data_IF_075088338065
#
_entry.id   IF_075088338065
#
_cell.length_a   1.000
_cell.length_b   1.000
_cell.length_c   1.000
_cell.angle_alpha   90.00
_cell.angle_beta   90.00
_cell.angle_gamma   90.00
#
_symmetry.space_group_name_H-M   'P 1'
#
loop_
_entity.id
_entity.type
_entity.pdbx_description
1 polymer ?
#
# COMPACT_ATOMS: atom_id res chain seq x y z
N UNK A 1 34.79 -4.92 7.55
CA UNK A 1 34.79 -3.86 8.10
C UNK A 1 34.41 -4.12 9.50
N UNK A 2 35.36 -4.60 10.41
CA UNK A 2 35.75 -5.19 11.27
C UNK A 2 34.89 -3.96 12.97
N UNK A 3 33.75 -4.59 13.07
CA UNK A 3 32.58 -3.44 14.44
C UNK A 3 33.51 -4.00 15.58
N UNK A 4 34.42 -5.06 16.21
CA UNK A 4 34.91 -5.31 17.47
C UNK A 4 35.74 -4.58 18.20
N UNK A 5 36.61 -3.37 17.14
CA UNK A 5 37.68 -2.55 18.03
C UNK A 5 36.48 -0.91 18.62
N UNK A 6 35.59 -0.96 17.88
CA UNK A 6 34.87 -0.08 17.32
C UNK A 6 33.83 -0.01 19.31
N UNK A 7 33.37 -1.63 18.99
CA UNK A 7 32.31 -1.97 20.80
C UNK A 7 33.70 -1.61 21.51
N UNK A 8 34.78 -2.17 21.34
CA UNK A 8 35.72 -2.05 22.56
C UNK A 8 35.63 -1.10 23.56
N UNK A 9 36.30 0.26 22.14
CA UNK A 9 36.67 1.39 22.98
C UNK A 9 34.59 2.20 23.58
N UNK A 10 33.89 1.55 22.86
CA UNK A 10 32.18 2.31 23.72
C UNK A 10 32.15 1.92 25.29
N UNK A 11 32.63 0.19 24.95
CA UNK A 11 32.28 -0.54 26.27
C UNK A 11 33.19 0.54 27.36
N UNK A 12 34.33 0.27 26.86
CA UNK A 12 35.25 1.06 27.75
C UNK A 12 34.81 2.73 28.61
N UNK A 13 34.30 3.47 27.19
CA UNK A 13 33.50 4.56 27.52
C UNK A 13 32.67 4.76 28.30
N UNK A 14 31.51 4.01 29.38
CA UNK A 14 30.37 3.42 29.34
C UNK A 14 30.57 2.59 30.18
N UNK A 15 30.86 1.80 30.82
CA UNK A 15 31.14 0.98 31.50
C UNK A 15 32.88 0.76 32.22
N UNK A 16 33.63 1.36 31.96
CA UNK A 16 35.15 1.85 32.49
C UNK A 16 35.66 0.67 32.15
N UNK A 17 35.48 -0.08 32.02
CA UNK A 17 36.00 -1.13 32.00
C UNK A 17 36.56 -2.30 30.02
N UNK A 18 38.06 -2.66 29.83
CA UNK A 18 38.20 -2.88 28.81
C UNK A 18 38.07 -4.22 28.66
N UNK A 19 36.71 -4.83 27.62
CA UNK A 19 36.05 -5.87 27.37
C UNK A 19 37.00 -6.39 26.21
N UNK A 20 37.66 -7.67 26.31
CA UNK A 20 38.88 -8.17 25.32
C UNK A 20 38.22 -9.78 24.77
N UNK A 21 37.03 -10.05 25.44
CA UNK A 21 36.37 -11.60 24.98
C UNK A 21 35.35 -11.20 23.73
N UNK A 22 35.25 -11.85 23.25
CA UNK A 22 34.39 -12.05 22.06
C UNK A 22 33.23 -12.21 21.99
N UNK A 23 33.04 -13.01 23.76
CA UNK A 23 31.28 -13.10 24.24
C UNK A 23 31.25 -11.83 25.28
N UNK A 24 31.98 -11.62 25.82
CA UNK A 24 31.49 -9.92 27.04
C UNK A 24 31.31 -8.76 25.77
N UNK A 25 32.03 -9.00 24.90
CA UNK A 25 31.51 -7.54 23.92
C UNK A 25 30.30 -7.92 23.19
N UNK A 26 29.86 -9.37 22.75
CA UNK A 26 28.55 -9.64 22.83
C UNK A 26 27.51 -9.62 23.22
N UNK A 27 27.93 -9.79 24.19
CA UNK A 27 26.78 -9.72 25.42
C UNK A 27 26.09 -7.95 25.88
N UNK A 28 28.31 -7.09 25.79
CA UNK A 28 27.64 -5.36 25.98
C UNK A 28 26.91 -4.74 24.64
N UNK A 29 27.07 -6.07 23.47
CA UNK A 29 26.37 -5.41 22.24
C UNK A 29 25.05 -5.60 22.09
N UNK A 30 24.65 -6.55 22.67
CA UNK A 30 22.93 -6.99 23.31
C UNK A 30 22.52 -6.08 23.90
N UNK A 31 23.16 -5.44 25.11
CA UNK A 31 22.74 -4.76 25.96
C UNK A 31 22.39 -3.18 25.38
N UNK A 32 23.13 -2.70 24.54
CA UNK A 32 23.58 -2.09 23.67
C UNK A 32 22.62 -1.49 22.98
N UNK A 33 21.69 -2.77 21.96
CA UNK A 33 20.47 -3.08 21.19
C UNK A 33 19.41 -2.34 22.26
N UNK A 34 19.52 -3.58 23.09
CA UNK A 34 18.01 -3.74 23.79
C UNK A 34 17.96 -2.25 24.53
N UNK A 35 18.96 -1.56 25.29
CA UNK A 35 18.81 0.13 25.25
C UNK A 35 18.84 1.18 24.37
N UNK A 36 19.11 1.25 22.99
CA UNK A 36 18.76 1.58 22.38
C UNK A 36 17.40 2.25 21.86
N UNK A 37 17.30 3.71 21.89
CA UNK A 37 16.27 4.22 21.78
C UNK A 37 15.19 3.32 20.66
N UNK A 38 15.70 2.73 19.58
CA UNK A 38 14.97 2.37 18.23
C UNK A 38 14.41 0.99 18.87
N UNK A 39 15.19 0.38 19.63
CA UNK A 39 14.38 -0.72 20.29
C UNK A 39 12.84 -0.55 21.27
N UNK A 40 13.32 0.45 22.41
CA UNK A 40 12.64 1.36 23.30
C UNK A 40 11.00 1.90 22.13
N UNK A 41 11.33 2.77 21.34
CA UNK A 41 10.46 3.21 20.71
C UNK A 41 9.67 2.04 19.55
N UNK A 42 10.27 0.75 19.76
CA UNK A 42 9.70 -0.42 18.46
C UNK A 42 8.93 -1.17 19.58
N UNK A 43 9.38 -1.24 20.77
CA UNK A 43 8.24 -1.76 22.47
C UNK A 43 6.61 -0.78 22.46
N UNK A 44 7.64 0.30 22.95
CA UNK A 44 6.26 1.28 22.46
C UNK A 44 5.56 1.73 20.82
N UNK A 45 5.57 1.65 20.17
CA UNK A 45 4.76 1.08 19.06
C UNK A 45 5.15 2.42 18.51
N UNK A 46 5.88 3.26 19.02
CA UNK A 46 5.93 4.93 18.44
C UNK A 46 7.28 4.89 17.41
N UNK A 47 8.06 4.09 17.13
CA UNK A 47 8.73 3.93 15.61
C UNK A 47 7.28 3.56 14.42
N UNK A 48 6.38 2.54 14.78
CA UNK A 48 5.49 2.41 13.92
C UNK A 48 4.35 3.70 13.87
N UNK A 49 4.02 4.05 14.75
CA UNK A 49 3.06 5.56 14.51
C UNK A 49 3.85 6.41 13.78
N UNK A 50 5.38 6.97 14.02
CA UNK A 50 6.00 7.86 13.55
C UNK A 50 6.21 7.48 11.85
N UNK A 51 6.38 6.24 11.38
CA UNK A 51 6.40 5.41 9.96
C UNK A 51 5.00 5.26 9.65
N UNK A 52 3.95 5.45 10.08
CA UNK A 52 2.31 5.54 9.34
C UNK A 52 2.25 7.06 9.14
N UNK A 53 2.56 8.50 9.88
CA UNK A 53 2.74 9.64 9.56
C UNK A 53 3.67 9.74 8.85
N UNK A 54 5.18 9.23 8.63
CA UNK A 54 5.66 9.75 7.49
C UNK A 54 5.35 9.40 6.10
N UNK A 55 5.01 7.90 6.30
CA UNK A 55 3.98 7.33 4.73
C UNK A 55 2.88 8.41 4.58
N UNK A 56 2.17 8.82 5.44
CA UNK A 56 0.71 9.31 5.25
C UNK A 56 1.37 10.48 4.62
N UNK A 57 2.26 11.67 5.01
CA UNK A 57 3.23 12.66 4.81
C UNK A 57 4.01 12.92 3.19
N UNK A 58 4.79 11.52 2.99
CA UNK A 58 5.14 11.40 1.71
C UNK A 58 3.99 10.80 0.67
N UNK A 59 3.11 10.12 0.79
CA UNK A 59 1.95 9.89 -0.08
C UNK A 59 1.13 11.30 -0.75
N UNK A 60 1.03 11.90 0.55
CA UNK A 60 -0.44 13.52 0.39
C UNK A 60 1.13 14.34 -0.09
N UNK A 61 2.23 14.44 0.07
CA UNK A 61 2.85 15.38 -1.02
C UNK A 61 3.21 15.26 -2.53
N UNK A 62 3.40 13.25 -2.66
CA UNK A 62 3.17 13.01 -3.98
C UNK A 62 1.82 13.09 -5.15
N UNK A 63 0.80 12.75 -4.11
CA UNK A 63 -0.70 12.92 -4.58
C UNK A 63 -1.11 14.72 -4.55
N UNK A 64 -0.78 15.71 -3.76
CA UNK A 64 -0.64 17.21 -4.12
C UNK A 64 -0.49 17.73 -5.49
N UNK A 65 -0.02 16.63 -6.43
CA UNK A 65 0.08 17.25 -7.85
C UNK A 65 -0.79 17.04 -8.45
N UNK A 66 -1.43 15.81 -7.90
CA UNK A 66 -3.07 15.03 -9.27
C UNK A 66 -3.98 15.81 -8.70
N UNK A 67 -5.04 16.01 -9.39
CA UNK A 67 -6.21 16.53 -9.60
C UNK A 67 -7.34 15.64 -9.25
N UNK A 68 -8.63 16.38 -8.38
CA UNK A 68 -9.18 15.30 -7.87
C UNK A 68 -10.87 15.36 -9.21
N UNK A 69 -11.07 13.95 -9.77
CA UNK A 69 -12.17 13.36 -10.44
C UNK A 69 -13.62 12.86 -9.57
N UNK A 70 -14.62 13.27 -10.29
CA UNK A 70 -15.56 12.67 -9.62
C UNK A 70 -16.13 12.10 -10.81
N UNK A 71 -16.41 10.34 -11.08
CA UNK A 71 -16.79 9.41 -11.71
C UNK A 71 -18.04 9.31 -11.29
N UNK A 72 -19.25 9.30 -12.26
CA UNK A 72 -20.25 8.22 -12.28
C UNK A 72 -20.87 7.24 -13.08
N UNK A 73 -21.47 6.09 -12.99
CA UNK A 73 -21.37 5.37 -14.05
C UNK A 73 -22.27 5.85 -14.91
N UNK A 74 -22.80 5.64 -16.12
CA UNK A 74 -24.03 5.94 -17.32
C UNK A 74 -24.67 4.85 -16.78
N UNK A 75 -24.33 3.75 -16.79
CA UNK A 75 -25.10 2.56 -16.29
C UNK A 75 -24.69 1.67 -15.24
N UNK A 76 -25.10 0.71 -14.77
CA UNK A 76 -24.45 -0.14 -13.77
C UNK A 76 -24.24 0.88 -12.39
N UNK A 77 -23.33 0.26 -11.29
CA UNK A 77 -23.01 0.76 -10.19
C UNK A 77 -21.62 0.04 -10.03
N UNK A 78 -20.57 0.61 -8.89
CA UNK A 78 -19.20 0.28 -8.98
C UNK A 78 -19.20 -0.92 -7.91
N UNK A 79 -18.62 -1.31 -7.58
CA UNK A 79 -18.49 -2.19 -6.55
C UNK A 79 -17.36 -1.32 -5.22
N UNK A 80 -17.50 -2.01 -4.35
CA UNK A 80 -16.45 -1.28 -3.01
C UNK A 80 -16.20 -3.04 -2.44
N UNK A 81 -14.25 -2.84 -2.12
CA UNK A 81 -13.74 -3.72 -1.58
C UNK A 81 -13.72 -3.18 -0.40
N UNK A 82 -12.72 -4.12 0.21
CA UNK A 82 -12.56 -3.68 1.39
C UNK A 82 -10.97 -3.22 1.77
N UNK A 83 -10.20 -3.12 0.34
CA UNK A 83 -9.46 -2.31 0.21
C UNK A 83 -10.02 -1.04 -0.85
N UNK A 84 -10.74 -0.37 -0.42
CA UNK A 84 -10.99 0.30 -1.50
C UNK A 84 -10.69 1.58 -2.27
N UNK A 85 -9.43 2.00 -1.74
CA UNK A 85 -8.44 2.41 -2.41
C UNK A 85 -7.59 1.96 -3.27
N UNK A 86 -7.48 2.33 -4.39
CA UNK A 86 -6.35 1.21 -5.15
C UNK A 86 -6.01 2.10 -6.33
N UNK A 87 -4.50 2.42 -6.35
CA UNK A 87 -3.60 2.54 -6.86
C UNK A 87 -3.41 1.87 -8.58
N UNK A 88 -3.77 2.58 -9.39
CA UNK A 88 -3.64 2.24 -10.62
C UNK A 88 -3.07 2.69 -11.92
N UNK A 89 -1.86 2.20 -12.60
CA UNK A 89 -1.31 2.65 -13.76
C UNK A 89 -1.57 2.43 -15.25
N UNK A 90 -2.42 3.40 -15.73
CA UNK A 90 -2.78 3.05 -17.12
C UNK A 90 -1.96 3.42 -18.47
N UNK A 91 -1.53 2.83 -19.22
CA UNK A 91 -0.90 3.13 -20.51
C UNK A 91 -1.48 2.20 -21.85
N UNK A 92 -2.74 3.41 -22.02
CA UNK A 92 -3.04 3.67 -23.10
C UNK A 92 -4.27 2.45 -23.23
N UNK A 93 -4.09 1.20 -23.34
CA UNK A 93 -5.51 0.27 -22.98
C UNK A 93 -5.28 -0.31 -22.03
N UNK A 94 -4.14 -0.69 -21.57
CA UNK A 94 -3.61 -1.31 -20.78
C UNK A 94 -3.79 -0.75 -18.68
N UNK A 95 -4.49 -1.42 -18.24
CA UNK A 95 -5.03 -0.68 -16.54
C UNK A 95 -3.92 -2.32 -15.95
N UNK A 96 -2.43 -1.61 -15.23
CA UNK A 96 -2.62 -2.21 -14.24
C UNK A 96 -2.91 -1.72 -12.72
N UNK A 97 -2.76 -2.57 -11.54
CA UNK A 97 -3.74 -1.99 -10.65
C UNK A 97 -2.67 -3.11 -9.21
N UNK A 98 -3.01 -2.13 -7.89
CA UNK A 98 -1.86 -2.30 -7.06
C UNK A 98 -0.33 -1.84 -7.36
N UNK A 99 -0.05 -1.46 -8.12
CA UNK A 99 1.41 -0.50 -8.37
C UNK A 99 1.62 0.07 -7.30
N UNK A 100 3.06 0.25 -6.92
CA UNK A 100 3.15 1.56 -5.71
C UNK A 100 2.87 2.65 -5.81
N UNK A 101 2.47 3.64 -5.61
CA UNK A 101 2.31 5.24 -5.11
C UNK A 101 2.84 5.91 -6.22
N UNK A 102 4.41 5.44 -5.99
CA UNK A 102 4.69 6.22 -7.00
C UNK A 102 5.34 5.95 -8.18
N UNK A 103 4.55 4.59 -8.74
CA UNK A 103 4.42 4.22 -10.06
C UNK A 103 2.99 4.51 -10.77
N UNK A 104 2.25 4.55 -9.79
CA UNK A 104 0.67 4.88 -10.16
C UNK A 104 0.93 6.38 -10.82
N UNK A 105 -0.23 5.96 -12.29
CA UNK A 105 -0.97 7.79 -12.25
C UNK A 105 -1.94 7.99 -11.84
N UNK A 106 -3.02 7.19 -11.55
CA UNK A 106 -4.29 7.74 -10.76
C UNK A 106 -4.66 6.37 -9.44
N UNK A 107 -5.20 6.79 -8.59
CA UNK A 107 -5.83 6.18 -7.46
C UNK A 107 -7.40 6.54 -7.53
N UNK A 108 -8.04 5.34 -7.73
CA UNK A 108 -9.44 5.31 -7.55
C UNK A 108 -9.81 4.15 -6.36
N UNK A 109 -11.29 5.49 -6.04
CA UNK A 109 -11.57 5.13 -4.51
C UNK A 109 -13.55 5.16 -4.72
N UNK A 110 -14.01 3.90 -4.97
CA UNK A 110 -15.42 4.15 -4.88
C UNK A 110 -15.79 4.18 -3.30
N UNK A 111 -16.96 5.70 -3.39
CA UNK A 111 -17.61 6.10 -2.28
C UNK A 111 -18.86 5.35 -2.05
N UNK A 112 -19.50 4.86 -3.24
CA UNK A 112 -20.77 4.22 -3.48
C UNK A 112 -21.68 4.18 -4.89
N UNK A 113 -22.36 2.86 -4.96
CA UNK A 113 -22.66 2.60 -6.45
C UNK A 113 -22.52 3.51 -7.30
N UNK A 114 -22.64 4.76 -7.23
CA UNK A 114 -22.97 5.38 -8.46
C UNK A 114 -22.07 7.02 -8.20
N UNK A 115 -20.94 6.79 -7.66
CA UNK A 115 -20.00 7.56 -7.22
C UNK A 115 -18.76 6.96 -7.06
N UNK A 116 -17.57 7.01 -7.98
CA UNK A 116 -16.05 7.03 -7.58
C UNK A 116 -15.45 8.23 -7.82
N UNK A 117 -14.32 8.17 -6.43
CA UNK A 117 -13.11 9.78 -6.52
C UNK A 117 -12.68 9.29 -6.84
N UNK A 118 -11.78 9.95 -8.36
CA UNK A 118 -10.25 9.76 -8.57
C UNK A 118 -9.34 10.48 -8.52
N UNK A 119 -8.01 10.40 -8.35
CA UNK A 119 -7.12 11.46 -8.66
C UNK A 119 -6.26 10.68 -9.76
N UNK A 120 -6.37 12.18 -10.68
CA UNK A 120 -6.39 12.04 -12.39
C UNK A 120 -5.53 13.40 -12.39
N UNK A 121 -4.76 13.46 -14.27
CA UNK A 121 -4.43 14.96 -14.28
C UNK A 121 -5.08 16.21 -14.15
N UNK A 122 -6.74 16.02 -14.21
CA UNK A 122 -7.12 17.16 -14.24
C UNK A 122 -8.50 17.19 -12.98
N UNK A 123 -8.89 18.58 -12.53
CA UNK A 123 -10.30 18.37 -11.63
C UNK A 123 -11.65 18.24 -12.46
N UNK A 124 -12.18 16.88 -12.65
CA UNK A 124 -13.18 16.79 -13.82
C UNK A 124 -14.58 16.49 -12.88
N UNK A 125 -15.29 16.54 -13.29
CA UNK A 125 -16.64 15.71 -12.82
C UNK A 125 -17.69 15.21 -13.91
N UNK A 126 -17.47 13.58 -14.57
CA UNK A 126 -18.53 12.98 -15.86
C UNK A 126 -18.40 11.73 -15.45
N UNK A 127 -19.37 10.94 -16.41
CA UNK A 127 -19.96 9.77 -16.58
C UNK A 127 -18.86 9.10 -17.22
N UNK A 128 -18.96 7.87 -16.62
CA UNK A 128 -18.12 6.76 -17.55
C UNK A 128 -18.94 5.86 -18.12
N UNK A 129 -18.54 5.37 -19.49
CA UNK A 129 -19.22 4.13 -19.98
C UNK A 129 -19.09 2.66 -19.02
N UNK A 130 -19.99 1.33 -19.18
CA UNK A 130 -20.35 0.57 -18.65
C UNK A 130 -19.18 -0.39 -18.52
N UNK A 131 -18.51 -0.22 -19.71
CA UNK A 131 -16.61 -0.93 -20.14
C UNK A 131 -15.84 -0.31 -19.00
N UNK A 132 -15.77 0.91 -18.88
CA UNK A 132 -14.72 1.50 -17.72
C UNK A 132 -15.69 0.86 -16.02
N UNK A 133 -16.58 0.85 -16.11
CA UNK A 133 -17.58 0.27 -14.81
C UNK A 133 -17.33 -0.92 -14.48
N UNK A 134 -17.18 -1.47 -15.58
CA UNK A 134 -16.80 -3.26 -15.28
C UNK A 134 -15.14 -3.55 -14.94
N UNK A 135 -14.62 -2.63 -15.91
CA UNK A 135 -12.94 -2.98 -16.04
C UNK A 135 -12.76 -2.23 -14.05
N UNK A 136 -13.24 -1.18 -13.96
CA UNK A 136 -13.11 -0.55 -12.52
C UNK A 136 -13.39 -1.68 -11.48
N UNK A 137 -14.93 -2.53 -11.38
CA UNK A 137 -15.16 -3.30 -10.91
C UNK A 137 -14.34 -4.31 -10.70
N UNK A 138 -13.89 -5.00 -11.63
CA UNK A 138 -13.13 -5.72 -11.99
C UNK A 138 -11.75 -5.66 -10.92
N UNK A 139 -11.16 -4.84 -11.04
CA UNK A 139 -9.94 -4.35 -10.01
C UNK A 139 -10.30 -4.28 -8.83
N UNK A 140 -11.58 -3.67 -8.00
CA UNK A 140 -12.31 -4.10 -6.98
C UNK A 140 -12.45 -5.37 -6.54
N UNK A 141 -12.63 -5.95 -7.05
CA UNK A 141 -12.37 -7.93 -6.97
C UNK A 141 -11.19 -8.02 -6.81
N UNK A 142 -10.13 -7.97 -7.76
CA UNK A 142 -8.78 -8.72 -7.69
C UNK A 142 -7.96 -7.79 -6.55
N UNK A 143 -8.42 -6.28 -6.50
CA UNK A 143 -7.54 -5.39 -4.98
C UNK A 143 -8.22 -5.87 -3.60
N UNK A 144 -9.46 -6.59 -3.67
CA UNK A 144 -9.62 -6.66 -2.06
C UNK A 144 -9.24 -7.69 -1.34
N UNK A 145 -9.42 -7.90 0.04
CA UNK A 145 -8.51 -8.91 0.46
C UNK A 145 -9.24 -9.69 0.91
N UNK A 146 -10.86 -9.62 1.93
CA UNK A 146 -11.68 -10.89 1.81
C UNK A 146 -13.27 -10.71 1.16
N UNK A 147 -13.68 -9.23 1.42
CA UNK A 147 -14.87 -8.87 0.89
C UNK A 147 -14.75 -7.81 -0.17
N UNK A 148 -15.97 -7.83 -0.93
CA UNK A 148 -16.51 -7.47 -2.14
C UNK A 148 -18.17 -6.72 -1.84
N UNK A 149 -18.35 -5.53 -1.41
CA UNK A 149 -19.87 -5.00 -0.90
C UNK A 149 -20.24 -4.48 -2.25
N UNK A 150 -21.98 -4.88 -2.43
CA UNK A 150 -22.99 -4.69 -3.66
C UNK A 150 -23.96 -4.47 -3.17
N UNK A 151 -24.78 -3.47 -3.84
CA UNK A 151 -26.68 -3.34 -3.79
C UNK A 151 -26.74 -4.79 -3.89
N UNK A 152 -27.64 -5.52 -3.21
CA UNK A 152 -28.07 -6.67 -3.10
C UNK A 152 -29.26 -6.67 -4.40
N UNK A 153 -29.68 -5.80 -5.59
CA UNK A 153 -30.57 -5.53 -6.29
C UNK A 153 -29.75 -5.08 -7.86
N UNK A 154 -28.31 -5.29 -7.49
CA UNK A 154 -27.67 -4.88 -8.28
C UNK A 154 -27.21 -5.36 -9.60
N UNK A 155 -27.74 -6.92 -9.46
CA UNK A 155 -27.17 -7.93 -10.50
C UNK A 155 -26.04 -8.42 -10.90
N UNK A 156 -24.90 -7.33 -9.96
CA UNK A 156 -23.57 -7.95 -9.82
C UNK A 156 -22.97 -8.94 -9.41
N UNK A 157 -23.90 -9.76 -8.24
CA UNK A 157 -23.42 -10.87 -7.87
C UNK A 157 -22.64 -11.74 -8.97
N UNK A 158 -23.19 -12.20 -9.94
CA UNK A 158 -22.54 -12.95 -11.25
C UNK A 158 -21.26 -12.34 -11.57
N UNK A 159 -21.48 -11.52 -11.89
CA UNK A 159 -20.02 -10.47 -12.16
C UNK A 159 -18.65 -10.82 -10.99
N UNK A 160 -19.26 -10.68 -9.84
CA UNK A 160 -18.68 -10.61 -8.86
C UNK A 160 -17.84 -12.16 -8.67
N UNK A 161 -18.61 -12.83 -8.29
CA UNK A 161 -18.18 -14.31 -8.35
C UNK A 161 -17.70 -14.54 -10.16
N UNK A 162 -17.94 -14.35 -10.67
CA UNK A 162 -16.72 -14.89 -12.04
C UNK A 162 -15.27 -14.31 -11.90
N UNK A 163 -15.36 -12.78 -11.54
CA UNK A 163 -14.13 -12.07 -11.63
C UNK A 163 -13.03 -12.70 -10.40
N UNK A 164 -13.75 -12.63 -9.07
CA UNK A 164 -13.02 -14.16 -8.16
C UNK A 164 -12.71 -15.07 -8.65
N UNK A 165 -12.96 -15.75 -9.41
CA UNK A 165 -12.29 -17.44 -10.35
C UNK A 165 -11.30 -17.27 -10.90
N UNK A 166 -10.98 -15.94 -11.45
CA UNK A 166 -9.72 -15.48 -12.17
C UNK A 166 -8.98 -15.15 -11.25
N UNK A 167 -9.02 -14.50 -10.13
CA UNK A 167 -8.27 -14.33 -8.77
C UNK A 167 -7.43 -15.34 -8.49
N UNK A 168 -8.28 -16.59 -8.25
CA UNK A 168 -7.71 -17.76 -7.59
C UNK A 168 -6.44 -18.81 -8.97
N UNK A 169 -7.12 -18.06 -10.24
CA UNK A 169 -6.10 -18.99 -10.93
C UNK A 169 -4.94 -17.76 -11.59
N UNK A 170 -5.12 -17.00 -11.11
CA UNK A 170 -3.77 -15.65 -11.17
C UNK A 170 -2.54 -15.69 -9.79
N UNK A 171 -2.75 -16.83 -8.56
CA UNK A 171 -1.97 -16.65 -7.53
C UNK A 171 -1.00 -17.73 -7.68
N UNK A 172 -1.35 -18.54 -8.83
CA UNK A 172 -0.39 -20.04 -9.52
C UNK A 172 0.83 -18.91 -10.48
N UNK A 173 0.71 -17.90 -11.35
CA UNK A 173 1.30 -17.12 -12.23
C UNK A 173 2.14 -16.06 -12.25
N UNK A 174 2.89 -15.78 -11.93
CA UNK A 174 4.16 -14.42 -11.78
C UNK A 174 3.77 -13.28 -10.93
N UNK A 175 4.72 -12.91 -10.44
CA UNK A 175 5.29 -11.76 -10.13
C UNK A 175 6.37 -11.12 -11.40
N UNK A 176 5.42 -10.30 -12.26
CA UNK A 176 6.72 -9.80 -12.83
C UNK A 176 6.15 -8.37 -13.20
N UNK A 177 7.45 -7.14 -12.90
CA UNK A 177 7.47 -6.22 -13.19
C UNK A 177 6.91 -5.47 -14.17
N UNK A 178 6.04 -5.19 -14.41
CA UNK A 178 5.96 -4.20 -15.81
C UNK A 178 5.61 -2.93 -15.16
N UNK A 179 7.03 -2.05 -15.80
CA UNK A 179 7.14 -0.53 -15.00
C UNK A 179 6.25 0.13 -16.14
N UNK A 180 5.73 1.53 -15.64
CA UNK A 180 5.54 2.75 -16.05
C UNK A 180 7.09 3.41 -16.55
#
# INVERSE_FOLDING_TARGET
>A
MTIAPQLGREALRVTGLHLTGSDSLGAFAERLIDRSAVVRDHESGKIFRTSIEDMFHKVRAMASTWRLEVLMPETGQFLIGDNPAVTLCRDGTNTSYGVAFGDANTLVLPIGPGHLLALGPENAMGTVPRSVVDELNTVQVHAADRYVYMQHRSGLQAFAQDAAQWRTGKDVTEHSSAGC
#
